data_IF_440128822249
#
_entry.id   IF_440128822249
#
_cell.length_a   1.000
_cell.length_b   1.000
_cell.length_c   1.000
_cell.angle_alpha   90.00
_cell.angle_beta   90.00
_cell.angle_gamma   90.00
#
_symmetry.space_group_name_H-M   'P 1'
#
loop_
_entity.id
_entity.type
_entity.pdbx_description
1 polymer ?
#
# COMPACT_ATOMS: atom_id res chain seq x y z
N UNK A 1 31.52 -10.11 -18.73
CA UNK A 1 32.61 -8.70 -17.95
C UNK A 1 31.86 -8.11 -17.50
N UNK A 2 32.05 -7.56 -16.15
CA UNK A 2 31.23 -6.35 -15.30
C UNK A 2 32.03 -5.46 -14.99
N UNK A 3 32.32 -4.27 -16.04
CA UNK A 3 33.52 -2.99 -15.32
C UNK A 3 32.78 -1.55 -14.81
N UNK A 4 33.07 -1.65 -14.00
CA UNK A 4 32.44 -0.12 -12.88
C UNK A 4 33.47 0.48 -12.44
N UNK A 5 33.47 1.64 -12.02
CA UNK A 5 34.69 2.68 -11.60
C UNK A 5 33.76 2.96 -10.29
N UNK A 6 34.53 2.96 -8.90
CA UNK A 6 34.12 3.09 -7.45
C UNK A 6 34.80 4.79 -7.72
N UNK A 7 33.53 5.76 -7.42
CA UNK A 7 33.48 6.86 -7.80
C UNK A 7 34.11 7.54 -6.44
N UNK A 8 33.59 6.75 -5.33
CA UNK A 8 33.85 7.44 -3.60
C UNK A 8 34.09 6.29 -2.57
N UNK A 9 34.62 6.12 -2.15
CA UNK A 9 34.26 5.02 -0.67
C UNK A 9 34.22 6.05 0.03
N UNK A 10 32.97 5.92 1.08
CA UNK A 10 32.64 6.39 2.27
C UNK A 10 33.55 6.12 3.49
N UNK A 11 33.63 6.93 4.06
CA UNK A 11 34.87 6.84 5.57
C UNK A 11 34.10 6.85 6.47
N UNK A 12 34.06 5.63 7.15
CA UNK A 12 33.12 4.61 8.43
C UNK A 12 33.28 6.04 9.14
N UNK A 13 32.27 6.51 10.23
CA UNK A 13 32.09 7.56 10.89
C UNK A 13 32.17 6.47 12.36
N UNK A 14 33.35 6.97 13.27
CA UNK A 14 33.42 6.49 14.37
C UNK A 14 33.00 7.21 15.49
N UNK A 15 32.95 6.81 16.90
CA UNK A 15 32.36 7.51 17.57
C UNK A 15 32.96 8.67 18.31
N UNK A 16 34.14 8.36 17.98
CA UNK A 16 34.98 10.28 18.25
C UNK A 16 34.63 11.08 17.31
N UNK A 17 34.25 10.92 16.16
CA UNK A 17 33.72 11.74 15.34
C UNK A 17 32.21 12.60 15.82
N UNK A 18 31.64 11.97 16.43
CA UNK A 18 30.37 12.35 16.79
C UNK A 18 30.45 13.57 17.80
N UNK A 19 30.85 14.65 18.14
CA UNK A 19 30.77 15.58 18.45
C UNK A 19 29.36 16.41 18.78
N UNK A 20 29.32 17.15 19.75
CA UNK A 20 28.15 18.09 19.62
C UNK A 20 28.26 18.76 18.21
N UNK A 21 28.67 19.32 17.59
CA UNK A 21 28.29 19.82 16.21
C UNK A 21 28.26 19.12 15.40
N UNK A 22 28.39 17.61 15.30
CA UNK A 22 28.08 17.03 14.31
C UNK A 22 26.77 16.75 14.70
N UNK A 23 26.50 16.38 15.88
CA UNK A 23 24.93 15.51 16.64
C UNK A 23 23.98 16.86 15.86
N UNK A 24 24.22 18.36 16.37
CA UNK A 24 23.36 19.47 15.84
C UNK A 24 23.41 19.79 14.29
N UNK A 25 24.66 19.62 13.66
CA UNK A 25 24.31 19.62 12.03
C UNK A 25 23.70 18.92 11.55
N UNK A 26 23.26 17.05 11.57
CA UNK A 26 22.80 16.23 11.12
C UNK A 26 22.07 15.48 11.56
N UNK A 27 21.44 15.89 13.16
CA UNK A 27 20.14 15.69 13.74
C UNK A 27 19.41 16.76 14.42
N UNK A 28 20.18 17.92 14.59
CA UNK A 28 19.52 19.27 15.41
C UNK A 28 19.32 19.12 16.80
N UNK A 29 20.32 18.22 17.46
CA UNK A 29 20.38 17.92 18.89
C UNK A 29 21.91 18.35 19.71
N UNK A 30 21.74 18.80 20.73
CA UNK A 30 22.92 19.68 21.50
C UNK A 30 24.03 18.87 22.46
N UNK A 31 23.50 17.44 22.27
CA UNK A 31 24.22 16.63 23.64
C UNK A 31 23.79 14.88 23.08
N UNK A 32 25.13 14.61 23.20
CA UNK A 32 24.58 13.18 22.98
C UNK A 32 23.59 12.24 23.90
N UNK A 33 23.12 12.92 25.11
CA UNK A 33 21.84 12.81 26.10
C UNK A 33 20.45 12.72 25.06
N UNK A 34 20.60 14.13 24.65
CA UNK A 34 19.28 14.54 23.48
C UNK A 34 19.44 13.84 22.36
N UNK A 35 20.86 13.63 21.59
CA UNK A 35 20.80 12.54 20.69
C UNK A 35 19.75 10.83 20.85
N UNK A 36 20.02 10.14 22.53
CA UNK A 36 19.90 9.40 22.87
C UNK A 36 18.39 9.09 22.54
N UNK A 37 18.03 10.28 23.44
CA UNK A 37 16.67 10.32 23.64
C UNK A 37 15.82 10.86 22.05
N UNK A 38 16.46 11.42 21.34
CA UNK A 38 15.53 11.27 19.93
C UNK A 38 15.90 9.99 19.28
N UNK A 39 17.75 9.80 19.35
CA UNK A 39 16.84 7.72 19.02
C UNK A 39 15.62 7.12 19.46
N UNK A 40 15.51 6.93 20.80
CA UNK A 40 14.43 6.51 21.45
C UNK A 40 13.35 6.53 21.27
N UNK A 41 12.92 7.92 20.97
CA UNK A 41 11.95 8.29 20.61
C UNK A 41 11.31 7.76 18.71
N UNK A 42 12.57 7.77 18.10
CA UNK A 42 12.22 7.05 16.72
C UNK A 42 11.91 5.62 16.79
N UNK A 43 12.70 5.23 17.69
CA UNK A 43 12.68 3.78 17.32
C UNK A 43 11.34 3.15 18.28
N UNK A 44 10.90 4.19 19.02
CA UNK A 44 9.90 4.14 19.92
C UNK A 44 8.48 3.92 19.16
N UNK A 45 8.05 5.54 18.10
CA UNK A 45 7.42 5.33 16.79
C UNK A 45 7.27 4.53 15.80
N UNK A 46 8.69 4.25 15.78
CA UNK A 46 8.46 3.02 14.51
C UNK A 46 7.99 1.34 15.00
N UNK A 47 8.77 1.11 16.32
CA UNK A 47 7.80 -0.13 16.99
C UNK A 47 6.45 0.24 16.78
N UNK A 48 5.90 1.32 17.69
CA UNK A 48 4.25 1.71 17.50
C UNK A 48 3.91 1.68 15.77
N UNK A 49 4.44 1.59 15.03
CA UNK A 49 3.61 2.13 13.47
C UNK A 49 3.89 0.57 13.22
N UNK A 50 5.51 -0.78 13.24
CA UNK A 50 5.18 -1.96 13.01
C UNK A 50 4.16 -2.73 13.46
N UNK A 51 4.06 -2.39 14.78
CA UNK A 51 2.97 -3.41 15.73
C UNK A 51 1.78 -2.62 15.11
N UNK A 52 1.34 -1.92 14.73
CA UNK A 52 -0.13 -1.73 14.42
C UNK A 52 -0.06 -1.84 13.03
N UNK A 53 0.76 -2.30 11.99
CA UNK A 53 0.74 -2.41 10.77
C UNK A 53 0.56 -4.20 11.16
N UNK A 54 1.52 -5.14 11.40
CA UNK A 54 1.56 -6.50 11.59
C UNK A 54 0.15 -7.19 12.52
N UNK A 55 -0.10 -6.29 13.25
CA UNK A 55 -1.64 -6.37 14.02
C UNK A 55 -2.78 -6.15 13.15
N UNK A 56 -2.33 -4.87 12.19
CA UNK A 56 -3.78 -4.79 10.98
C UNK A 56 -3.77 -6.28 10.15
N UNK A 57 -2.51 -6.76 9.68
CA UNK A 57 -2.19 -8.11 8.73
C UNK A 57 -2.59 -9.47 9.62
N UNK A 58 -2.20 -9.15 10.64
CA UNK A 58 -3.08 -10.76 11.34
C UNK A 58 -3.97 -10.74 11.32
N UNK A 59 -5.24 -9.39 11.49
CA UNK A 59 -6.80 -9.24 11.90
C UNK A 59 -7.07 -9.71 10.06
N UNK A 60 -6.34 -8.93 9.54
CA UNK A 60 -6.96 -9.33 7.87
C UNK A 60 -7.20 -10.48 8.22
N UNK A 61 -5.72 -11.39 7.81
CA UNK A 61 -5.46 -12.48 7.80
C UNK A 61 -6.56 -13.79 8.49
N UNK A 62 -6.87 -13.35 9.77
CA UNK A 62 -7.65 -13.81 10.43
C UNK A 62 -8.98 -14.24 10.03
N UNK A 63 -9.66 -13.03 9.74
CA UNK A 63 -10.93 -12.89 9.02
C UNK A 63 -10.88 -13.79 8.40
N UNK A 64 -10.18 -13.42 7.13
CA UNK A 64 -9.64 -14.05 5.49
C UNK A 64 -9.97 -15.34 6.25
N UNK A 65 -9.17 -16.13 6.67
CA UNK A 65 -8.99 -17.51 6.77
C UNK A 65 -10.64 -17.90 7.28
N UNK A 66 -11.17 -17.48 8.21
CA UNK A 66 -12.56 -17.85 9.22
C UNK A 66 -13.88 -17.20 8.00
N UNK A 67 -13.32 -16.82 6.83
CA UNK A 67 -14.52 -16.34 5.89
C UNK A 67 -14.58 -17.21 5.00
N UNK A 68 -15.35 -17.57 3.56
CA UNK A 68 -15.53 -18.01 2.63
C UNK A 68 -16.40 -17.18 0.99
N UNK A 69 -15.72 -17.18 0.17
CA UNK A 69 -16.38 -16.85 -0.69
C UNK A 69 -17.25 -17.61 -1.55
N UNK A 70 -18.41 -17.61 -2.00
CA UNK A 70 -19.23 -18.81 -2.39
C UNK A 70 -18.57 -18.37 -3.72
N UNK A 71 -18.54 -17.19 -4.36
CA UNK A 71 -19.28 -16.56 -5.49
C UNK A 71 -18.24 -15.25 -6.02
N UNK A 72 -17.91 -15.07 -6.88
CA UNK A 72 -17.62 -13.30 -7.42
C UNK A 72 -18.72 -12.78 -8.06
N UNK A 73 -18.73 -11.49 -7.75
CA UNK A 73 -19.66 -10.71 -8.34
C UNK A 73 -19.31 -10.68 -10.32
N UNK A 74 -19.97 -11.04 -10.87
CA UNK A 74 -20.49 -11.35 -12.36
C UNK A 74 -19.65 -10.08 -13.22
N UNK A 75 -18.74 -10.40 -13.91
CA UNK A 75 -17.90 -9.53 -14.65
C UNK A 75 -16.87 -8.48 -13.73
N UNK A 76 -16.83 -8.52 -12.57
CA UNK A 76 -16.03 -7.90 -10.98
C UNK A 76 -15.04 -8.13 -11.96
N UNK A 77 -14.11 -9.35 -11.55
CA UNK A 77 -12.72 -9.93 -12.33
C UNK A 77 -12.45 -9.61 -13.38
N UNK A 78 -13.18 -9.50 -14.74
CA UNK A 78 -12.75 -9.10 -15.69
C UNK A 78 -12.39 -7.68 -15.69
N UNK A 79 -13.54 -7.45 -14.75
CA UNK A 79 -13.09 -5.40 -15.57
C UNK A 79 -11.86 -4.91 -14.20
N UNK A 80 -11.86 -5.17 -13.39
CA UNK A 80 -10.17 -5.49 -12.34
C UNK A 80 -9.31 -5.79 -12.88
N UNK A 81 -9.36 -6.77 -13.88
CA UNK A 81 -8.10 -6.83 -14.69
C UNK A 81 -7.92 -6.22 -15.80
N UNK A 82 -8.88 -5.72 -16.59
CA UNK A 82 -9.04 -4.58 -17.29
C UNK A 82 -8.19 -3.17 -17.27
N UNK A 83 -8.91 -3.09 -15.93
CA UNK A 83 -8.16 -1.52 -15.21
C UNK A 83 -6.93 -1.95 -14.84
N UNK A 84 -6.18 -2.76 -14.50
CA UNK A 84 -4.74 -3.54 -14.28
C UNK A 84 -4.11 -3.45 -15.32
N UNK A 85 -4.53 -3.78 -16.22
CA UNK A 85 -3.71 -4.05 -17.49
C UNK A 85 -3.60 -2.58 -17.77
N UNK A 86 -4.58 -1.85 -17.84
CA UNK A 86 -4.08 -0.37 -18.22
C UNK A 86 -3.62 0.55 -18.00
N UNK A 87 -3.53 0.31 -16.29
CA UNK A 87 -2.57 1.30 -15.55
C UNK A 87 -1.24 0.48 -15.38
N UNK A 88 -0.75 -0.49 -15.75
CA UNK A 88 0.25 -0.89 -15.64
C UNK A 88 1.16 -0.11 -17.20
N UNK A 89 0.15 -0.40 -18.37
CA UNK A 89 1.02 -0.13 -19.55
C UNK A 89 1.18 1.47 -19.54
N UNK A 90 -0.10 2.25 -18.83
CA UNK A 90 0.30 3.80 -18.54
C UNK A 90 1.86 3.91 -17.80
N UNK A 91 2.21 3.02 -16.27
CA UNK A 91 2.93 3.25 -15.68
C UNK A 91 4.30 2.61 -16.24
N UNK A 92 4.79 1.65 -17.10
CA UNK A 92 5.62 0.93 -17.70
C UNK A 92 5.68 1.04 -19.11
N UNK A 93 4.67 1.20 -19.92
CA UNK A 93 5.17 1.28 -20.93
C UNK A 93 5.58 2.74 -21.67
N UNK A 94 6.62 2.47 -22.73
CA UNK A 94 6.96 3.64 -23.17
C UNK A 94 6.13 4.49 -24.60
N UNK A 95 6.00 5.11 -24.92
CA UNK A 95 5.45 5.53 -26.52
C UNK A 95 5.84 4.29 -27.33
N UNK A 96 4.51 3.68 -28.17
CA UNK A 96 4.55 2.79 -29.05
C UNK A 96 4.70 1.72 -29.09
N UNK A 97 5.02 0.98 -27.36
CA UNK A 97 5.56 -0.44 -27.00
C UNK A 97 3.64 -1.09 -26.88
N UNK A 98 4.02 -2.15 -27.17
CA UNK A 98 2.98 -2.63 -27.49
C UNK A 98 3.14 -4.24 -26.46
N UNK A 99 1.75 -4.79 -26.11
CA UNK A 99 1.73 -6.09 -25.07
C UNK A 99 2.78 -7.29 -25.41
N UNK A 100 2.95 -7.13 -26.86
CA UNK A 100 3.73 -8.67 -27.34
C UNK A 100 5.05 -8.31 -27.42
N UNK A 101 5.37 -6.76 -27.38
CA UNK A 101 7.17 -6.38 -26.74
C UNK A 101 7.52 -6.33 -25.62
N UNK A 102 6.17 -6.01 -24.71
CA UNK A 102 6.18 -6.19 -22.95
C UNK A 102 6.24 -7.89 -23.26
N UNK A 103 5.77 -8.87 -23.59
CA UNK A 103 6.10 -10.24 -22.88
C UNK A 103 7.46 -11.00 -23.46
N UNK A 104 7.88 -10.05 -25.04
CA UNK A 104 8.89 -10.43 -25.37
C UNK A 104 10.13 -9.87 -24.53
N UNK A 105 10.27 -8.97 -24.48
CA UNK A 105 11.40 -8.28 -23.71
C UNK A 105 11.71 -8.92 -22.59
N UNK A 106 10.43 -9.38 -21.20
CA UNK A 106 10.66 -10.07 -20.40
C UNK A 106 10.78 -11.33 -20.04
N UNK A 107 10.30 -12.01 -21.88
CA UNK A 107 10.42 -13.38 -21.94
C UNK A 107 9.20 -14.59 -20.83
N UNK A 108 8.12 -13.41 -20.92
CA UNK A 108 6.75 -14.15 -20.52
C UNK A 108 6.05 -14.26 -21.31
N UNK A 109 4.97 -15.15 -21.49
CA UNK A 109 4.07 -15.65 -22.07
C UNK A 109 2.99 -14.37 -21.79
N UNK A 110 1.77 -14.41 -22.69
CA UNK A 110 0.43 -13.66 -22.33
C UNK A 110 -0.17 -14.40 -21.21
N UNK A 111 -0.16 -15.74 -21.36
CA UNK A 111 -1.25 -16.75 -20.18
C UNK A 111 -0.69 -16.72 -19.18
N UNK A 112 1.14 -16.60 -18.56
CA UNK A 112 1.39 -16.55 -17.85
C UNK A 112 1.19 -15.34 -17.08
N UNK A 113 1.66 -14.29 -17.67
CA UNK A 113 1.38 -12.93 -17.22
C UNK A 113 -0.01 -12.53 -16.89
N UNK A 114 -1.07 -13.20 -17.47
CA UNK A 114 -2.68 -13.04 -17.06
C UNK A 114 -3.17 -13.93 -16.07
N UNK A 115 -2.63 -15.25 -15.66
CA UNK A 115 -2.93 -15.94 -14.63
C UNK A 115 -2.12 -15.25 -13.66
N UNK A 116 -1.14 -14.80 -13.13
CA UNK A 116 -0.60 -14.19 -12.01
C UNK A 116 -1.19 -13.10 -11.93
N UNK A 117 -1.40 -12.09 -12.88
CA UNK A 117 -2.14 -11.06 -12.13
C UNK A 117 -3.82 -11.73 -11.76
N UNK A 118 -4.51 -12.67 -12.43
CA UNK A 118 -5.69 -12.81 -11.97
C UNK A 118 -5.82 -13.32 -10.86
N UNK A 119 -4.54 -13.86 -10.49
CA UNK A 119 -4.37 -14.44 -8.99
C UNK A 119 -4.61 -13.63 -7.99
N UNK A 120 -3.58 -12.50 -8.54
CA UNK A 120 -3.47 -11.16 -7.40
C UNK A 120 -5.06 -10.62 -7.47
N UNK A 121 -5.63 -10.65 -8.29
CA UNK A 121 -6.81 -9.79 -8.60
C UNK A 121 -8.01 -10.62 -7.71
N UNK A 122 -8.13 -11.69 -7.80
CA UNK A 122 -8.87 -13.20 -7.24
C UNK A 122 -8.93 -13.05 -5.73
N UNK A 123 -7.27 -12.91 -5.23
CA UNK A 123 -7.08 -12.29 -3.60
C UNK A 123 -7.63 -11.02 -3.12
N UNK A 124 -7.43 -10.45 -3.92
CA UNK A 124 -8.12 -8.95 -3.57
C UNK A 124 -9.54 -8.68 -3.47
N UNK A 125 -10.10 -9.60 -4.21
CA UNK A 125 -11.30 -9.14 -4.60
C UNK A 125 -12.07 -9.91 -3.13
N UNK A 126 -11.30 -10.76 -3.26
CA UNK A 126 -11.91 -11.45 -1.63
C UNK A 126 -11.52 -11.00 -0.50
N UNK A 127 -10.30 -10.21 -0.60
CA UNK A 127 -10.68 -9.42 0.89
C UNK A 127 -11.65 -8.18 0.68
N UNK A 128 -11.94 -7.50 -0.45
CA UNK A 128 -12.53 -6.34 -0.28
C UNK A 128 -14.05 -7.49 -0.20
N UNK A 129 -14.59 -8.27 -0.46
CA UNK A 129 -15.96 -8.65 -0.61
C UNK A 129 -16.04 -9.18 1.32
N UNK A 130 -14.87 -10.07 1.57
CA UNK A 130 -15.50 -10.28 2.97
C UNK A 130 -15.17 -8.88 3.68
N UNK A 131 -14.81 -8.20 3.63
CA UNK A 131 -15.00 -6.75 4.91
C UNK A 131 -16.00 -5.67 3.83
N UNK A 132 -16.57 -5.89 2.80
CA UNK A 132 -17.72 -5.77 2.28
C UNK A 132 -18.78 -5.90 3.52
N UNK A 133 -19.19 -7.24 3.41
CA UNK A 133 -19.86 -8.25 3.88
C UNK A 133 -19.88 -8.03 5.44
N UNK A 134 -18.51 -7.49 6.20
CA UNK A 134 -18.33 -6.66 7.37
C UNK A 134 -18.74 -5.67 7.88
N UNK A 135 -18.68 -5.09 6.58
CA UNK A 135 -18.97 -3.66 6.90
C UNK A 135 -20.66 -3.38 6.82
N UNK A 136 -21.41 -4.11 5.81
CA UNK A 136 -22.91 -4.15 5.70
C UNK A 136 -23.52 -5.00 7.35
N UNK A 137 -23.07 -6.26 7.72
CA UNK A 137 -23.24 -6.69 8.84
C UNK A 137 -23.25 -5.78 10.05
N UNK A 138 -21.88 -4.85 10.21
CA UNK A 138 -22.04 -3.88 11.08
C UNK A 138 -22.04 -2.49 11.14
N UNK A 139 -23.11 -2.13 9.76
CA UNK A 139 -23.65 -1.10 9.68
C UNK A 139 -22.89 0.28 9.85
N UNK A 140 -21.51 -0.40 8.96
CA UNK A 140 -20.50 0.65 8.40
C UNK A 140 -20.75 1.35 7.37
N UNK A 141 -20.49 2.44 7.62
CA UNK A 141 -21.09 3.70 5.93
C UNK A 141 -19.93 4.09 6.19
N UNK A 142 -19.99 5.21 4.39
CA UNK A 142 -19.02 6.01 4.35
C UNK A 142 -19.13 7.22 4.74
N UNK A 143 -18.59 7.73 5.78
CA UNK A 143 -18.94 9.06 6.01
C UNK A 143 -18.54 10.06 5.73
N UNK A 144 -18.76 11.17 5.17
CA UNK A 144 -18.42 12.49 4.07
C UNK A 144 -17.29 13.12 4.94
N UNK A 145 -16.77 13.17 5.73
CA UNK A 145 -15.73 13.90 6.34
C UNK A 145 -14.43 13.20 6.29
N UNK A 146 -14.60 11.77 6.82
CA UNK A 146 -12.98 10.27 6.82
C UNK A 146 -13.06 9.93 5.32
N UNK A 147 -14.32 10.39 4.76
CA UNK A 147 -13.74 9.75 3.09
C UNK A 147 -12.91 11.24 2.31
N UNK A 148 -13.73 12.56 2.62
CA UNK A 148 -12.48 13.47 2.23
C UNK A 148 -11.17 13.55 2.60
N UNK A 149 -11.10 13.31 4.24
CA UNK A 149 -9.53 13.35 4.71
C UNK A 149 -8.89 11.69 3.99
N UNK A 150 -9.56 10.92 3.50
CA UNK A 150 -8.56 9.58 2.82
C UNK A 150 -8.55 9.78 1.48
N UNK A 151 -9.55 10.64 0.57
CA UNK A 151 -8.61 10.85 -0.63
C UNK A 151 -7.73 12.28 -0.93
N UNK A 152 -7.94 12.62 0.33
CA UNK A 152 -6.79 13.68 0.08
C UNK A 152 -5.39 12.90 0.33
N UNK A 153 -5.75 12.84 1.60
CA UNK A 153 -4.30 11.31 2.00
C UNK A 153 -3.72 10.77 0.68
N UNK A 154 -5.06 10.23 0.00
CA UNK A 154 -4.38 8.88 -1.50
C UNK A 154 -3.65 10.57 -2.45
N UNK A 155 -4.19 11.59 -2.52
CA UNK A 155 -3.64 12.36 -3.52
C UNK A 155 -2.16 12.80 -3.26
N UNK A 156 -1.88 13.04 -1.85
CA UNK A 156 -1.08 13.46 -1.21
C UNK A 156 0.26 12.31 -1.89
N UNK A 157 -0.57 11.14 -1.26
CA UNK A 157 0.67 9.46 -1.34
C UNK A 157 1.02 9.51 -3.11
N UNK A 158 0.36 9.93 -3.51
CA UNK A 158 0.35 9.87 -5.13
C UNK A 158 0.94 10.57 -6.13
N UNK A 159 0.79 11.99 -5.64
CA UNK A 159 0.82 13.06 -6.05
C UNK A 159 0.13 13.62 -7.65
N UNK A 160 -1.41 13.68 -7.37
CA UNK A 160 -2.97 13.68 -7.55
C UNK A 160 -2.93 14.84 -7.58
N UNK A 161 -2.67 15.91 -9.44
CA UNK A 161 -3.02 17.25 -8.44
C UNK A 161 -4.68 17.53 -8.27
N UNK A 162 -5.33 16.96 -9.03
CA UNK A 162 -7.25 17.01 -8.60
C UNK A 162 -7.47 15.29 -8.29
N UNK A 163 -8.93 15.28 -7.10
CA UNK A 163 -9.80 14.15 -7.01
C UNK A 163 -10.33 13.35 -8.72
N UNK A 164 -10.16 14.41 -9.43
CA UNK A 164 -10.03 13.48 -11.09
C UNK A 164 -9.09 12.39 -11.51
N UNK A 165 -8.06 13.27 -11.50
CA UNK A 165 -6.56 12.68 -11.46
C UNK A 165 -6.48 11.21 -10.76
N UNK A 166 -6.77 11.32 -9.42
CA UNK A 166 -7.09 10.30 -8.53
C UNK A 166 -8.06 9.25 -9.16
N UNK A 167 -9.34 9.64 -9.18
CA UNK A 167 -10.23 8.72 -9.74
C UNK A 167 -9.60 7.91 -10.82
N UNK A 168 -9.57 8.56 -11.91
CA UNK A 168 -8.78 8.12 -13.67
C UNK A 168 -7.66 6.94 -13.28
N UNK A 169 -6.99 7.38 -12.11
CA UNK A 169 -5.43 6.16 -11.66
C UNK A 169 -6.49 5.12 -11.28
N UNK A 170 -7.67 4.62 -10.70
CA UNK A 170 -8.43 3.72 -10.19
C UNK A 170 -9.45 3.40 -10.86
N UNK A 171 -9.91 3.53 -11.98
CA UNK A 171 -11.05 3.44 -12.82
C UNK A 171 -10.43 4.01 -13.89
N UNK A 172 -11.48 3.20 -15.25
CA UNK A 172 -11.52 3.82 -16.61
C UNK A 172 -12.42 5.06 -16.36
N UNK A 173 -13.26 5.32 -15.71
CA UNK A 173 -13.92 6.77 -15.81
C UNK A 173 -14.09 7.39 -14.08
N UNK A 174 -13.91 8.73 -13.95
CA UNK A 174 -14.32 9.43 -12.69
C UNK A 174 -15.23 8.55 -11.65
N UNK A 175 -16.38 8.08 -12.20
CA UNK A 175 -17.19 7.61 -11.37
C UNK A 175 -16.80 5.92 -10.74
N UNK A 176 -16.19 5.31 -11.77
CA UNK A 176 -15.69 3.88 -11.54
C UNK A 176 -14.69 3.99 -10.37
N UNK A 177 -13.65 5.11 -10.67
CA UNK A 177 -12.42 5.61 -9.95
C UNK A 177 -13.21 5.58 -8.13
N UNK A 178 -14.05 6.32 -8.25
CA UNK A 178 -14.84 7.18 -7.23
C UNK A 178 -15.20 5.77 -6.13
N UNK A 179 -16.29 4.75 -6.83
CA UNK A 179 -17.04 3.61 -6.74
C UNK A 179 -16.09 2.57 -6.01
N UNK A 180 -14.91 2.74 -6.49
CA UNK A 180 -13.66 2.29 -5.89
C UNK A 180 -13.35 2.18 -4.81
N UNK A 181 -12.32 3.79 -4.61
CA UNK A 181 -12.29 4.50 -3.71
C UNK A 181 -13.15 4.62 -2.86
N UNK A 182 -14.05 4.54 -2.76
CA UNK A 182 -15.34 4.32 -1.50
C UNK A 182 -15.42 3.00 -1.29
N UNK A 183 -15.01 1.91 -2.01
CA UNK A 183 -14.62 0.31 -1.46
C UNK A 183 -13.66 0.18 -0.93
N UNK A 184 -12.59 0.94 -1.28
CA UNK A 184 -11.37 1.07 -0.35
C UNK A 184 -11.51 1.08 1.08
N UNK A 185 -12.22 2.43 1.12
CA UNK A 185 -12.65 3.15 2.69
C UNK A 185 -13.01 2.47 3.30
N UNK A 186 -14.69 1.79 2.83
CA UNK A 186 -15.35 0.87 3.32
C UNK A 186 -14.82 -0.24 4.26
N UNK A 187 -13.98 -1.20 3.12
CA UNK A 187 -13.38 -1.82 3.49
C UNK A 187 -12.10 -1.64 4.54
N UNK A 188 -11.55 -0.78 4.37
CA UNK A 188 -10.70 -0.26 5.51
C UNK A 188 -11.12 0.03 6.94
N UNK A 189 -12.40 0.54 6.82
CA UNK A 189 -12.96 0.91 8.51
C UNK A 189 -13.78 -0.16 8.69
N UNK A 190 -13.97 -1.55 7.77
CA UNK A 190 -14.43 -2.83 8.41
C UNK A 190 -13.13 -3.14 9.16
N UNK A 191 -11.98 -3.41 8.36
CA UNK A 191 -10.88 -4.08 8.80
C UNK A 191 -10.34 -3.16 10.49
N UNK A 192 -10.42 -1.94 10.39
CA UNK A 192 -10.36 -1.16 11.26
C UNK A 192 -11.34 -1.58 12.56
N UNK A 193 -12.59 -1.86 12.82
CA UNK A 193 -13.51 -1.93 13.12
C UNK A 193 -13.39 -3.43 13.95
N UNK A 194 -12.48 -4.54 13.03
CA UNK A 194 -12.43 -5.65 13.38
C UNK A 194 -10.90 -5.96 14.54
N UNK A 195 -10.14 -4.85 14.02
CA UNK A 195 -8.95 -4.50 14.36
C UNK A 195 -8.85 -3.95 16.28
N UNK A 196 -9.80 -2.98 16.26
CA UNK A 196 -10.45 -2.68 17.61
C UNK A 196 -11.09 -3.60 17.98
N UNK A 197 -11.61 -4.41 18.03
CA UNK A 197 -12.16 -5.40 18.59
C UNK A 197 -11.77 -6.92 18.83
N UNK A 198 -10.27 -6.81 17.93
CA UNK A 198 -9.37 -7.88 18.27
C UNK A 198 -8.55 -8.40 19.81
N UNK A 199 -8.64 -9.16 19.50
CA UNK A 199 -7.04 -9.69 20.85
C UNK A 199 -6.19 -10.15 20.28
N UNK A 200 -5.08 -9.47 20.38
CA UNK A 200 -4.13 -10.08 19.89
C UNK A 200 -2.84 -10.18 20.58
N UNK A 201 -2.59 -11.66 21.15
CA UNK A 201 -1.81 -11.56 21.77
C UNK A 201 0.09 -11.71 21.23
N UNK A 202 0.55 -10.33 21.77
CA UNK A 202 2.12 -10.71 21.02
C UNK A 202 2.60 -11.84 21.24
N UNK A 203 3.54 -12.27 20.51
CA UNK A 203 4.42 -13.38 20.52
C UNK A 203 5.73 -13.11 21.24
N UNK A 204 5.73 -13.66 22.41
CA UNK A 204 7.21 -13.85 23.53
C UNK A 204 8.11 -13.44 22.64
#
# INVERSE_FOLDING_TARGET
TFEFTVNYICKKITEDEVSVDFLKKNFDVDSKDAFFDYAKKKLQEKNKSDKESETRKLVEKAVEDASKVNSYPKGLISQRLSNYKTQYQKQYFTEGMTWDDFYKKYGVTEKEFNSQVESVVKENIKTELVFQAIAEKENITVDKSGFTTFVQGLMSSNGDSSEKSLYLRYGSTEAQGKNYIETIYLVNRALEFCTDNATVNPKS
#
